data_IF_257821466139
#
_entry.id   IF_257821466139
#
_cell.length_a   1.000
_cell.length_b   1.000
_cell.length_c   1.000
_cell.angle_alpha   90.00
_cell.angle_beta   90.00
_cell.angle_gamma   90.00
#
_symmetry.space_group_name_H-M   'P 1'
#
loop_
_entity.id
_entity.type
_entity.pdbx_description
1 polymer ?
#
# COMPACT_ATOMS: atom_id res chain seq x y z
N UNK A 1 -14.40 23.70 16.20
CA UNK A 1 -13.60 24.44 16.77
C UNK A 1 -12.70 23.80 15.98
N UNK A 2 -11.95 24.28 15.13
CA UNK A 2 -11.27 23.62 13.89
C UNK A 2 -9.48 23.62 13.85
N UNK A 3 -9.35 22.45 13.42
CA UNK A 3 -7.92 22.29 13.79
C UNK A 3 -7.02 23.39 12.49
N UNK A 4 -6.02 24.15 13.14
CA UNK A 4 -5.16 25.04 12.58
C UNK A 4 -3.89 24.68 11.58
N UNK A 5 -2.60 23.50 12.20
CA UNK A 5 -2.20 23.33 11.71
C UNK A 5 -2.34 21.16 12.29
N UNK A 6 -1.42 20.78 11.71
CA UNK A 6 -1.21 19.31 11.90
C UNK A 6 0.28 18.96 11.62
N UNK A 7 0.89 18.98 12.70
CA UNK A 7 2.67 18.64 12.56
C UNK A 7 2.60 17.29 13.15
N UNK A 8 2.79 16.32 11.95
CA UNK A 8 3.12 14.80 11.87
C UNK A 8 4.92 14.50 13.22
N UNK A 9 4.20 13.42 13.48
CA UNK A 9 5.43 13.23 14.28
C UNK A 9 6.85 12.90 13.40
N UNK A 10 6.67 12.87 12.09
CA UNK A 10 7.62 12.21 10.68
C UNK A 10 6.80 13.21 9.53
N UNK A 11 7.57 13.47 8.49
CA UNK A 11 6.99 13.76 7.58
C UNK A 11 6.83 15.41 7.02
N UNK A 12 6.41 16.09 5.96
CA UNK A 12 6.41 17.68 5.71
C UNK A 12 5.12 17.94 6.34
N UNK A 13 5.75 19.44 6.27
CA UNK A 13 4.29 19.98 7.35
C UNK A 13 2.86 20.22 6.11
N UNK A 14 1.91 20.14 6.97
CA UNK A 14 0.63 19.89 6.02
C UNK A 14 0.07 21.71 6.64
N UNK A 15 -0.07 22.42 5.36
CA UNK A 15 -1.13 23.21 5.31
C UNK A 15 -2.48 23.33 5.57
N UNK A 16 -2.81 24.36 6.32
CA UNK A 16 -4.26 24.41 7.08
C UNK A 16 -5.21 23.89 5.73
N UNK A 17 -5.34 24.72 4.74
CA UNK A 17 -6.19 24.26 3.21
C UNK A 17 -5.71 23.17 2.73
N UNK A 18 -4.80 22.07 3.13
CA UNK A 18 -4.57 20.93 2.43
C UNK A 18 -5.19 19.43 3.29
N UNK A 19 -4.85 20.25 4.60
CA UNK A 19 -5.78 18.65 5.70
C UNK A 19 -6.46 18.08 4.86
N UNK A 20 -7.68 18.56 4.82
CA UNK A 20 -9.23 17.82 3.83
C UNK A 20 -8.48 16.81 2.76
N UNK A 21 -7.73 17.99 1.94
CA UNK A 21 -7.47 16.74 1.02
C UNK A 21 -6.59 16.06 1.11
N UNK A 22 -5.30 15.88 2.04
CA UNK A 22 -4.33 14.92 2.22
C UNK A 22 -5.29 13.64 2.66
N UNK A 23 -6.07 13.87 3.97
CA UNK A 23 -6.99 13.23 4.72
C UNK A 23 -7.85 12.33 3.53
N UNK A 24 -8.13 12.86 2.71
CA UNK A 24 -8.99 12.39 1.67
C UNK A 24 -8.66 11.29 0.89
N UNK A 25 -7.08 12.34 0.21
CA UNK A 25 -6.58 11.14 -0.34
C UNK A 25 -5.61 9.95 -0.16
N UNK A 26 -4.98 10.34 1.78
CA UNK A 26 -4.73 8.92 2.22
C UNK A 26 -5.83 7.82 2.43
N UNK A 27 -7.27 7.88 3.01
CA UNK A 27 -8.41 7.61 3.02
C UNK A 27 -8.41 6.68 1.86
N UNK A 28 -8.40 7.16 0.46
CA UNK A 28 -8.88 6.70 -0.80
C UNK A 28 -7.61 5.69 -0.93
N UNK A 29 -6.17 5.52 -0.38
CA UNK A 29 -5.20 4.59 -0.82
C UNK A 29 -5.50 3.45 0.13
N UNK A 30 -6.01 3.78 0.79
CA UNK A 30 -6.41 2.56 1.98
C UNK A 30 -7.34 2.13 1.78
N UNK A 31 -8.16 2.89 1.05
CA UNK A 31 -9.00 1.85 0.93
C UNK A 31 -9.23 1.60 -0.57
N UNK A 32 -8.49 1.77 -1.70
CA UNK A 32 -8.22 1.08 -3.04
C UNK A 32 -6.99 -0.41 -2.54
N UNK A 33 -6.15 -0.23 -1.19
CA UNK A 33 -5.60 -1.23 -1.13
C UNK A 33 -6.21 -2.41 -0.85
N UNK A 34 -7.47 -2.36 0.07
CA UNK A 34 -8.42 -3.09 0.89
C UNK A 34 -9.40 -3.80 -0.57
N UNK A 35 -9.33 -2.62 -1.46
CA UNK A 35 -9.84 -3.13 -2.78
C UNK A 35 -8.54 -4.10 -3.68
N UNK A 36 -7.85 -3.64 -3.99
CA UNK A 36 -6.42 -4.54 -4.43
C UNK A 36 -6.77 -6.05 -3.99
N UNK A 37 -6.32 -6.39 -2.11
CA UNK A 37 -6.06 -7.47 -1.65
C UNK A 37 -7.86 -8.27 -1.79
N UNK A 38 -9.08 -7.62 -1.65
CA UNK A 38 -9.84 -8.14 -1.85
C UNK A 38 -9.72 -9.06 -3.52
N UNK A 39 -9.50 -8.39 -4.56
CA UNK A 39 -9.78 -8.95 -5.74
C UNK A 39 -8.40 -10.32 -6.04
N UNK A 40 -7.51 -9.95 -4.57
CA UNK A 40 -5.98 -10.71 -5.62
C UNK A 40 -6.36 -11.72 -4.37
N UNK A 41 -7.10 -12.17 -3.21
CA UNK A 41 -7.82 -13.31 -2.67
C UNK A 41 -8.50 -13.85 -3.03
N UNK A 42 -9.53 -14.02 -4.36
CA UNK A 42 -10.15 -14.33 -5.65
C UNK A 42 -9.43 -15.11 -6.50
N UNK A 43 -8.44 -15.09 -6.74
CA UNK A 43 -7.18 -15.79 -7.20
C UNK A 43 -6.23 -16.96 -6.92
N UNK A 44 -5.71 -18.10 -7.66
CA UNK A 44 -4.91 -19.09 -7.84
C UNK A 44 -4.24 -18.37 -7.07
N UNK A 45 -3.31 -17.44 -7.80
CA UNK A 45 -1.86 -17.02 -6.99
C UNK A 45 -2.30 -15.51 -6.59
N UNK A 46 -2.66 -15.29 -5.13
CA UNK A 46 -2.84 -13.80 -5.14
C UNK A 46 -1.14 -13.14 -5.35
N UNK A 47 -0.40 -13.45 -4.62
CA UNK A 47 0.88 -12.90 -4.92
C UNK A 47 1.17 -12.11 -6.23
N UNK A 48 1.13 -12.88 -7.63
CA UNK A 48 1.27 -12.71 -8.77
C UNK A 48 0.12 -10.94 -8.97
N UNK A 49 -1.06 -11.23 -8.57
CA UNK A 49 -1.76 -10.01 -8.67
C UNK A 49 -1.60 -8.84 -7.85
N UNK A 50 -0.78 -9.18 -6.59
CA UNK A 50 -0.52 -8.16 -5.43
C UNK A 50 0.79 -7.14 -6.54
N UNK A 51 1.26 -8.06 -7.08
CA UNK A 51 2.62 -7.39 -7.54
C UNK A 51 2.77 -6.35 -8.86
N UNK A 52 1.55 -6.67 -9.34
CA UNK A 52 1.04 -5.88 -10.64
C UNK A 52 0.10 -4.68 -10.28
N UNK A 53 0.12 -4.64 -9.15
CA UNK A 53 -0.58 -3.58 -8.43
C UNK A 53 0.28 -2.23 -8.06
N UNK A 54 0.75 -1.62 -8.61
CA UNK A 54 1.53 0.03 -8.29
C UNK A 54 0.64 0.32 -7.52
N UNK A 55 1.86 1.39 -6.62
CA UNK A 55 1.52 2.72 -5.94
C UNK A 55 0.53 3.86 -6.71
N UNK A 56 0.86 4.25 -7.93
CA UNK A 56 0.56 4.83 -8.54
C UNK A 56 -1.27 4.66 -8.77
N UNK A 57 -1.47 3.02 -9.14
CA UNK A 57 -2.91 2.57 -9.14
C UNK A 57 -3.56 2.86 -8.02
N UNK A 58 -3.41 3.29 -7.10
CA UNK A 58 -3.92 3.79 -5.45
C UNK A 58 -3.75 5.16 -5.96
N UNK A 59 -3.39 5.98 -6.31
CA UNK A 59 -3.28 6.96 -5.96
C UNK A 59 -2.11 8.07 -5.60
N UNK A 60 -0.94 7.11 -5.23
CA UNK A 60 0.12 7.37 -4.31
C UNK A 60 1.52 7.80 -5.67
N UNK A 61 2.00 9.12 -5.16
CA UNK A 61 3.73 8.90 -6.19
C UNK A 61 3.85 8.27 -5.95
N UNK A 62 5.15 7.37 -6.55
CA UNK A 62 6.41 6.66 -6.70
C UNK A 62 7.43 6.97 -6.12
N UNK A 63 7.50 8.71 -5.81
CA UNK A 63 8.59 9.22 -5.40
C UNK A 63 8.26 9.38 -4.01
N UNK A 64 6.61 9.45 -3.51
CA UNK A 64 7.62 9.33 -1.85
C UNK A 64 8.51 9.11 -0.77
N UNK A 65 8.64 10.00 -0.09
CA UNK A 65 9.52 9.16 0.79
C UNK A 65 10.85 8.62 0.34
N UNK A 66 11.36 9.82 -0.28
CA UNK A 66 12.30 9.60 -0.93
C UNK A 66 12.91 8.69 -1.82
N UNK A 67 11.66 8.04 -2.45
CA UNK A 67 11.20 6.79 -3.88
C UNK A 67 11.19 6.03 -3.05
N UNK A 68 10.72 5.26 -1.85
CA UNK A 68 10.63 4.09 -1.03
C UNK A 68 9.19 3.83 -1.09
N UNK A 69 7.95 4.39 -1.72
CA UNK A 69 6.49 4.75 -1.69
C UNK A 69 6.42 3.13 -2.14
N UNK A 70 7.18 2.73 -3.06
CA UNK A 70 6.73 1.59 -4.06
C UNK A 70 7.09 0.28 -3.10
N UNK A 71 8.49 -0.01 -2.63
CA UNK A 71 8.60 -0.78 -1.70
C UNK A 71 8.16 -1.04 -0.62
N UNK A 72 6.94 0.00 0.02
CA UNK A 72 6.56 0.06 0.86
C UNK A 72 4.74 -0.39 1.01
N UNK A 73 4.52 0.29 -0.56
CA UNK A 73 3.41 -0.39 -1.12
C UNK A 73 3.37 -1.54 -1.48
N UNK A 74 4.39 -2.80 -1.65
CA UNK A 74 4.09 -4.24 -1.46
C UNK A 74 4.02 -5.00 -0.39
N UNK A 75 4.96 -4.11 0.55
CA UNK A 75 4.65 -4.55 2.08
C UNK A 75 3.64 -4.36 2.38
N UNK A 76 2.89 -3.66 2.12
CA UNK A 76 1.30 -3.14 2.54
C UNK A 76 0.72 -3.98 2.47
N UNK A 77 0.70 -3.84 0.91
CA UNK A 77 -0.09 -5.19 0.16
C UNK A 77 -0.44 -6.42 1.21
N UNK A 78 1.02 -7.22 0.89
CA UNK A 78 1.31 -7.98 1.84
C UNK A 78 0.82 -8.56 2.98
N UNK A 79 0.80 -7.68 4.01
CA UNK A 79 0.91 -7.38 5.28
C UNK A 79 -0.66 -7.76 5.66
N UNK A 80 -1.15 -6.23 4.50
CA UNK A 80 -2.83 -6.37 4.87
C UNK A 80 -3.47 -7.90 4.20
N UNK A 81 -2.78 -8.30 3.17
CA UNK A 81 -3.38 -9.89 2.96
C UNK A 81 -3.39 -10.94 4.27
N UNK A 82 -2.21 -10.86 4.99
CA UNK A 82 -1.81 -11.85 5.81
C UNK A 82 -2.97 -11.34 6.98
N UNK A 83 -2.97 -10.13 7.29
CA UNK A 83 -3.93 -9.47 8.32
C UNK A 83 -5.60 -9.54 8.00
N UNK A 84 -6.01 -10.18 6.99
CA UNK A 84 -7.27 -10.53 6.88
C UNK A 84 -7.54 -11.65 6.56
N UNK A 85 -6.56 -12.65 6.42
CA UNK A 85 -6.97 -14.01 5.65
C UNK A 85 -5.94 -14.80 6.19
N UNK A 86 -5.20 -14.48 7.30
CA UNK A 86 -4.13 -15.16 8.37
C UNK A 86 -3.10 -16.32 8.00
N UNK A 87 -3.17 -15.69 6.56
CA UNK A 87 -1.63 -16.67 5.38
C UNK A 87 -0.70 -15.23 4.48
N UNK A 88 -0.04 -16.08 4.42
CA UNK A 88 0.93 -15.37 2.98
C UNK A 88 0.20 -15.45 1.74
N UNK A 89 0.16 -14.59 0.74
CA UNK A 89 -0.50 -14.63 -0.18
C UNK A 89 0.65 -15.87 -1.14
N UNK A 90 -0.42 -16.63 -1.72
CA UNK A 90 0.44 -17.97 -2.09
C UNK A 90 1.27 -17.45 -3.82
N UNK A 91 2.20 -18.16 -4.04
CA UNK A 91 2.93 -17.61 -5.21
C UNK A 91 2.76 -19.27 -6.17
N UNK A 92 2.87 -18.62 -7.52
CA UNK A 92 3.21 -19.46 -8.47
C UNK A 92 4.48 -20.23 -8.48
N UNK A 93 4.44 -21.90 -8.46
CA UNK A 93 6.05 -21.92 -8.43
C UNK A 93 6.71 -22.50 -9.42
N UNK A 94 5.70 -22.39 -10.37
CA UNK A 94 6.82 -22.13 -12.03
C UNK A 94 6.55 -20.87 -12.60
N UNK A 95 6.46 -19.48 -11.35
CA UNK A 95 7.30 -17.98 -12.52
C UNK A 95 8.56 -18.17 -11.81
N UNK A 96 9.23 -17.77 -12.71
CA UNK A 96 10.77 -17.60 -12.28
C UNK A 96 10.92 -16.64 -12.36
N UNK A 97 11.65 -15.88 -10.64
CA UNK A 97 11.71 -14.54 -10.18
C UNK A 97 11.38 -14.25 -9.26
N UNK A 98 10.37 -14.72 -8.70
CA UNK A 98 10.45 -14.71 -7.05
C UNK A 98 10.93 -14.71 -6.08
N UNK A 99 11.93 -14.05 -6.16
CA UNK A 99 13.21 -13.85 -4.68
C UNK A 99 12.17 -13.41 -3.64
N UNK A 100 10.98 -14.11 -3.38
CA UNK A 100 10.33 -13.35 -1.70
C UNK A 100 11.53 -13.12 -0.77
N UNK A 101 12.13 -12.00 -0.54
CA UNK A 101 13.22 -11.31 0.45
C UNK A 101 12.88 -12.11 1.39
N UNK A 102 13.92 -13.51 2.01
CA UNK A 102 14.30 -13.78 3.29
C UNK A 102 14.48 -12.59 4.04
N UNK A 103 13.83 -12.08 5.02
CA UNK A 103 14.54 -10.94 5.74
C UNK A 103 13.38 -11.35 7.04
N UNK A 104 14.53 -12.07 7.79
CA UNK A 104 14.75 -12.22 9.48
C UNK A 104 12.88 -12.08 10.07
#
# INVERSE_FOLDING_TARGET
>A
MGLENVVPGHGDIVLRGEIDGLVKDNLAYLSALRKAVRKAARRKYPQEILAEIGVEDCGKSRVLIGGLAEELHRRNLRALYFQMYGEMPNINPDEPGYQGEENG
#
